data_IF_330990206470
#
_entry.id   IF_330990206470
#
_cell.length_a   1.000
_cell.length_b   1.000
_cell.length_c   1.000
_cell.angle_alpha   90.00
_cell.angle_beta   90.00
_cell.angle_gamma   90.00
#
_symmetry.space_group_name_H-M   'P 1'
#
loop_
_entity.id
_entity.type
_entity.pdbx_description
1 polymer ?
#
# COMPACT_ATOMS: atom_id res chain seq x y z
N UNK A 1 -0.98 22.44 -24.12
CA UNK A 1 -0.80 22.08 -22.29
C UNK A 1 -2.29 22.04 -22.48
N UNK A 2 -2.68 20.41 -21.67
CA UNK A 2 -3.92 20.24 -21.78
C UNK A 2 -3.92 20.07 -20.18
N UNK A 3 -5.05 20.93 -19.67
CA UNK A 3 -4.96 20.95 -17.91
C UNK A 3 -6.04 19.72 -17.68
N UNK A 4 -5.81 18.68 -17.42
CA UNK A 4 -6.62 17.22 -16.99
C UNK A 4 -7.06 17.74 -16.05
N UNK A 5 -8.88 18.04 -15.87
CA UNK A 5 -9.13 18.07 -14.58
C UNK A 5 -9.44 17.36 -13.84
N UNK A 6 -8.81 17.23 -12.93
CA UNK A 6 -9.13 15.94 -12.27
C UNK A 6 -10.51 16.00 -11.42
N UNK A 7 -11.11 15.08 -11.46
CA UNK A 7 -12.14 14.82 -11.01
C UNK A 7 -12.36 15.19 -9.57
N UNK A 8 -13.11 16.28 -9.17
CA UNK A 8 -13.50 16.37 -7.73
C UNK A 8 -14.10 15.70 -7.07
N UNK A 9 -14.25 14.68 -6.68
CA UNK A 9 -15.40 13.73 -6.18
C UNK A 9 -15.36 14.33 -4.51
N UNK A 10 -16.67 14.61 -4.34
CA UNK A 10 -17.20 15.34 -3.04
C UNK A 10 -16.47 14.41 -1.69
N UNK A 11 -16.21 15.28 -0.79
CA UNK A 11 -15.23 14.79 0.61
C UNK A 11 -16.16 14.17 1.40
N UNK A 12 -15.81 12.95 0.98
CA UNK A 12 -16.60 12.15 2.72
C UNK A 12 -16.02 12.10 3.54
N UNK A 13 -17.11 12.73 4.25
CA UNK A 13 -16.90 12.89 5.79
C UNK A 13 -16.62 11.69 6.23
N UNK A 14 -15.06 12.18 6.76
CA UNK A 14 -14.20 10.95 7.72
C UNK A 14 -15.70 10.77 9.27
N UNK A 15 -16.71 10.11 9.17
CA UNK A 15 -16.80 9.46 10.20
C UNK A 15 -16.57 9.53 11.20
N UNK A 16 -16.26 9.39 12.79
CA UNK A 16 -15.56 8.99 13.98
C UNK A 16 -15.04 7.33 14.01
N UNK A 17 -15.76 7.03 12.88
CA UNK A 17 -15.45 4.77 12.51
C UNK A 17 -13.95 4.73 12.80
N UNK A 18 -12.90 3.97 13.43
CA UNK A 18 -11.82 3.88 13.34
C UNK A 18 -11.21 3.31 11.86
N UNK A 19 -12.39 1.87 11.76
CA UNK A 19 -12.45 1.36 10.58
C UNK A 19 -12.27 2.04 9.70
N UNK A 20 -12.84 3.00 9.14
CA UNK A 20 -12.57 3.86 8.32
C UNK A 20 -11.63 4.37 8.06
N UNK A 21 -11.00 4.81 9.15
CA UNK A 21 -9.48 5.79 8.88
C UNK A 21 -8.70 4.91 8.79
N UNK A 22 -8.27 3.25 9.59
CA UNK A 22 -7.20 2.51 9.27
C UNK A 22 -7.56 1.88 7.47
N UNK A 23 -9.03 2.15 6.94
CA UNK A 23 -9.10 1.44 5.60
C UNK A 23 -8.90 2.74 5.13
N UNK A 24 -8.55 3.78 5.25
CA UNK A 24 -8.01 4.95 4.11
C UNK A 24 -6.62 5.36 4.39
N UNK A 25 -6.11 4.79 5.68
CA UNK A 25 -4.31 4.72 5.56
C UNK A 25 -3.98 3.76 4.62
N UNK A 26 -4.59 2.26 4.48
CA UNK A 26 -4.12 1.28 4.06
C UNK A 26 -4.10 1.56 2.65
N UNK A 27 -5.47 2.16 2.04
CA UNK A 27 -5.56 2.48 1.19
C UNK A 27 -4.70 3.57 0.20
N UNK A 28 -4.04 4.60 1.46
CA UNK A 28 -3.27 5.57 1.18
C UNK A 28 -1.69 4.64 0.50
N UNK A 29 -1.26 3.73 1.49
CA UNK A 29 -0.25 3.15 1.65
C UNK A 29 -0.10 2.16 0.33
N UNK A 30 -1.14 1.59 0.10
CA UNK A 30 -0.92 1.20 -1.70
C UNK A 30 -1.10 1.70 -2.54
N UNK A 31 -1.78 2.81 -2.56
CA UNK A 31 -1.55 3.99 -3.94
C UNK A 31 0.00 4.68 -3.65
N UNK A 32 0.47 4.80 -2.92
CA UNK A 32 1.66 5.15 -2.57
C UNK A 32 2.63 4.45 -3.18
N UNK A 33 3.18 3.07 -2.66
CA UNK A 33 3.71 2.07 -2.91
C UNK A 33 3.62 1.78 -4.67
N UNK A 34 2.54 1.74 -5.09
CA UNK A 34 1.89 1.50 -6.09
C UNK A 34 1.96 2.53 -7.14
N UNK A 35 2.44 4.15 -6.77
CA UNK A 35 2.85 5.19 -7.75
C UNK A 35 4.43 4.93 -7.67
N UNK A 36 5.38 5.12 -6.44
CA UNK A 36 6.83 4.53 -6.41
C UNK A 36 7.01 3.57 -7.18
N UNK A 37 6.26 2.59 -7.20
CA UNK A 37 7.15 1.54 -7.86
C UNK A 37 6.58 1.88 -9.44
N UNK A 38 5.51 2.22 -9.70
CA UNK A 38 5.22 2.48 -11.19
C UNK A 38 6.63 3.85 -11.90
N UNK A 39 7.07 4.97 -10.98
CA UNK A 39 7.48 6.20 -11.61
C UNK A 39 9.51 4.56 -11.41
N UNK A 40 9.65 4.43 -10.95
CA UNK A 40 10.69 3.33 -10.85
C UNK A 40 11.16 1.94 -12.21
N UNK A 41 10.12 1.60 -11.97
CA UNK A 41 9.78 0.82 -13.23
C UNK A 41 8.43 0.25 -14.24
N UNK A 42 8.20 1.75 -14.53
CA UNK A 42 7.14 1.70 -15.56
C UNK A 42 6.16 0.84 -15.82
N UNK A 43 5.83 0.13 -14.27
CA UNK A 43 4.69 -0.78 -14.56
C UNK A 43 3.66 -0.41 -15.01
N UNK A 44 2.88 0.48 -14.81
CA UNK A 44 1.61 0.62 -15.51
C UNK A 44 1.68 0.33 -17.11
N UNK A 45 2.99 0.94 -17.95
CA UNK A 45 2.95 1.27 -19.21
C UNK A 45 3.27 -0.52 -19.46
N UNK A 46 4.24 -1.31 -18.76
CA UNK A 46 4.80 -2.76 -19.43
C UNK A 46 3.90 -3.44 -18.62
N UNK A 47 2.99 -3.57 -18.08
CA UNK A 47 1.85 -4.53 -18.01
C UNK A 47 0.90 -4.99 -19.06
N UNK A 48 0.65 -3.62 -19.92
CA UNK A 48 -0.49 -3.45 -21.26
C UNK A 48 0.38 -4.54 -21.93
N UNK A 49 1.68 -5.10 -22.00
CA UNK A 49 2.37 -5.43 -23.30
C UNK A 49 2.89 -6.55 -22.63
N UNK A 50 2.71 -7.37 -21.74
CA UNK A 50 3.36 -8.75 -21.60
C UNK A 50 2.67 -9.65 -21.00
N UNK A 51 2.72 -10.83 -21.87
CA UNK A 51 2.08 -11.95 -21.52
C UNK A 51 2.42 -12.82 -20.51
N UNK A 52 3.61 -13.03 -20.01
CA UNK A 52 4.70 -13.75 -19.03
C UNK A 52 4.82 -12.88 -17.42
N UNK A 53 4.49 -12.66 -16.56
CA UNK A 53 4.00 -12.15 -15.51
C UNK A 53 5.09 -12.30 -14.61
N UNK A 54 5.82 -13.48 -14.94
CA UNK A 54 6.82 -13.68 -13.79
C UNK A 54 7.77 -12.33 -13.58
N UNK A 55 8.11 -11.37 -14.71
CA UNK A 55 8.73 -9.89 -14.87
C UNK A 55 8.44 -8.68 -13.38
N UNK A 56 7.24 -9.37 -12.89
CA UNK A 56 6.60 -8.74 -11.66
C UNK A 56 7.46 -8.68 -10.83
N UNK A 57 8.04 -9.53 -10.67
CA UNK A 57 8.79 -9.95 -9.17
C UNK A 57 9.96 -9.56 -9.74
N UNK A 58 10.79 -9.88 -10.30
CA UNK A 58 12.21 -9.19 -11.02
C UNK A 58 11.78 -7.58 -10.88
N UNK A 59 11.03 -6.97 -11.62
CA UNK A 59 10.35 -5.45 -11.16
C UNK A 59 10.79 -4.89 -9.25
N UNK A 60 9.79 -6.08 -9.10
CA UNK A 60 9.61 -5.98 -6.83
C UNK A 60 10.91 -5.61 -6.45
N UNK A 61 12.11 -7.02 -7.13
CA UNK A 61 13.46 -6.96 -6.15
C UNK A 61 14.03 -5.56 -6.86
N UNK A 62 14.21 -4.95 -8.17
CA UNK A 62 14.59 -3.51 -8.78
C UNK A 62 14.49 -2.33 -7.62
N UNK A 63 12.86 -2.64 -7.46
CA UNK A 63 12.38 -1.59 -6.67
C UNK A 63 13.08 -1.61 -5.28
N UNK A 64 13.10 -2.68 -4.53
CA UNK A 64 13.35 -3.04 -3.42
C UNK A 64 14.98 -2.57 -3.17
N UNK A 65 15.81 -3.06 -4.07
CA UNK A 65 17.23 -2.70 -4.05
C UNK A 65 17.46 -0.94 -4.61
N UNK A 66 16.29 -0.83 -5.42
CA UNK A 66 16.70 1.26 -5.51
C UNK A 66 15.94 1.79 -4.85
N UNK A 67 15.08 2.00 -3.42
CA UNK A 67 14.15 2.69 -2.82
C UNK A 67 14.38 1.65 -1.60
N UNK A 68 14.98 0.66 -1.41
CA UNK A 68 14.44 0.22 0.26
C UNK A 68 15.90 -0.36 0.47
N UNK A 69 17.18 0.15 0.29
CA UNK A 69 18.51 -0.52 0.04
C UNK A 69 18.77 -1.41 1.39
N UNK A 70 18.30 -0.39 2.41
CA UNK A 70 18.55 -1.31 4.05
C UNK A 70 17.47 -2.30 3.99
N UNK A 71 17.00 -2.95 3.16
CA UNK A 71 15.65 -3.67 4.09
C UNK A 71 16.62 -5.01 4.10
N UNK A 72 16.33 -5.59 4.90
CA UNK A 72 17.04 -7.14 5.58
C UNK A 72 15.88 -8.32 4.67
N UNK A 73 14.59 -8.14 4.46
CA UNK A 73 14.12 -8.85 4.32
C UNK A 73 13.99 -9.59 3.09
N UNK A 74 14.05 -10.97 3.09
CA UNK A 74 14.55 -11.52 1.69
C UNK A 74 12.99 -11.49 0.51
N UNK A 75 12.26 -11.82 1.63
CA UNK A 75 10.75 -11.94 1.05
C UNK A 75 9.94 -10.63 0.43
N UNK A 76 10.53 -9.08 0.59
CA UNK A 76 9.96 -8.05 0.41
C UNK A 76 9.60 -7.85 -0.71
N UNK A 77 10.31 -8.11 -2.29
CA UNK A 77 9.96 -7.78 -3.28
C UNK A 77 8.63 -9.08 -3.50
N UNK A 78 8.78 -9.66 -2.89
CA UNK A 78 7.39 -11.18 -3.06
C UNK A 78 5.76 -9.69 -2.54
N UNK A 79 6.05 -9.43 -1.38
CA UNK A 79 4.98 -8.20 -0.43
C UNK A 79 4.95 -7.21 -1.58
N UNK A 80 6.09 -6.28 -2.22
CA UNK A 80 5.85 -5.32 -2.72
C UNK A 80 4.68 -5.83 -4.26
N UNK A 81 5.17 -7.01 -4.79
CA UNK A 81 4.28 -7.59 -5.53
C UNK A 81 2.73 -7.84 -5.16
N UNK A 82 2.53 -8.22 -4.11
CA UNK A 82 1.52 -8.89 -3.62
C UNK A 82 0.42 -6.78 -2.96
N UNK A 83 1.36 -6.26 -2.79
CA UNK A 83 0.76 -5.27 -2.76
C UNK A 83 0.26 -3.91 -3.65
N UNK A 84 1.10 -4.22 -4.64
CA UNK A 84 1.08 -3.77 -6.32
C UNK A 84 0.05 -4.40 -6.92
N UNK A 85 -0.05 -5.88 -6.93
CA UNK A 85 -0.99 -6.48 -7.61
C UNK A 85 -1.39 -7.51 -7.03
N UNK A 86 -2.81 -6.99 -5.77
CA UNK A 86 -3.24 -8.13 -5.12
C UNK A 86 -3.86 -9.26 -5.96
N UNK A 87 -4.37 -9.36 -6.61
CA UNK A 87 -4.94 -10.25 -7.84
C UNK A 87 -4.09 -10.32 -8.65
N UNK A 88 -3.52 -11.82 -8.29
CA UNK A 88 -2.21 -12.86 -9.23
C UNK A 88 -3.06 -13.00 -10.19
N UNK A 89 -2.42 -12.82 -11.66
CA UNK A 89 -2.88 -13.22 -12.65
C UNK A 89 -2.44 -14.54 -13.13
N UNK A 90 -3.02 -15.41 -13.75
CA UNK A 90 -2.91 -17.33 -14.08
C UNK A 90 -1.34 -16.76 -14.45
N UNK A 91 -0.82 -18.22 -13.80
CA UNK A 91 0.50 -18.67 -14.44
C UNK A 91 1.38 -17.83 -13.20
N UNK A 92 1.23 -17.19 -12.18
CA UNK A 92 1.56 -17.03 -10.63
C UNK A 92 1.60 -17.53 -9.37
N UNK A 93 0.09 -18.20 -9.90
CA UNK A 93 -0.40 -19.04 -8.65
C UNK A 93 0.83 -20.19 -7.98
N UNK A 94 1.77 -20.49 -9.26
CA UNK A 94 2.41 -21.98 -8.54
C UNK A 94 3.93 -21.34 -7.53
N UNK A 95 3.77 -19.64 -7.12
CA UNK A 95 4.53 -19.37 -6.15
C UNK A 95 3.57 -19.49 -4.70
N UNK A 96 3.91 -20.24 -3.82
CA UNK A 96 2.73 -20.41 -2.54
C UNK A 96 3.09 -19.62 -1.70
N UNK A 97 4.52 -18.76 -1.73
CA UNK A 97 4.80 -17.52 -0.41
C UNK A 97 3.91 -16.04 -1.26
N UNK A 98 4.06 -15.90 -2.44
CA UNK A 98 3.28 -14.65 -3.16
C UNK A 98 1.65 -14.89 -2.85
N UNK A 99 1.39 -16.20 -3.38
CA UNK A 99 -0.31 -16.52 -2.84
C UNK A 99 -0.74 -15.83 -1.56
N UNK A 100 0.20 -16.31 -1.06
CA UNK A 100 -0.32 -15.90 0.78
C UNK A 100 -0.36 -14.89 0.91
N UNK A 101 0.95 -13.95 0.36
CA UNK A 101 1.16 -12.38 0.72
C UNK A 101 0.10 -11.95 -0.08
N UNK A 102 -0.21 -12.52 -1.23
CA UNK A 102 -1.59 -11.88 -2.00
C UNK A 102 -2.65 -12.09 -1.41
N UNK A 103 -2.76 -12.97 -0.87
CA UNK A 103 -4.27 -13.49 -0.04
C UNK A 103 -4.51 -12.17 0.72
N UNK A 104 -3.44 -12.07 2.09
CA UNK A 104 -3.27 -11.73 3.28
C UNK A 104 -3.94 -9.68 2.79
N UNK A 105 -2.65 -9.79 1.75
CA UNK A 105 -2.88 -8.42 1.62
C UNK A 105 -4.30 -7.85 0.69
N UNK A 106 -4.79 -8.70 0.08
CA UNK A 106 -6.11 -8.56 -0.43
C UNK A 106 -7.23 -8.67 1.26
N UNK A 107 -7.25 -9.32 2.03
CA UNK A 107 -8.23 -9.95 3.15
C UNK A 107 -8.32 -8.50 4.32
N UNK A 108 -6.99 -7.61 3.96
CA UNK A 108 -6.91 -6.64 5.02
C UNK A 108 -7.20 -5.19 4.07
N UNK A 109 -7.20 -4.87 2.55
CA UNK A 109 -7.29 -4.36 1.79
C UNK A 109 -8.76 -4.14 1.32
N UNK A 110 -9.40 -5.37 1.28
CA UNK A 110 -10.93 -5.33 0.73
C UNK A 110 -11.55 -5.75 2.15
N UNK A 111 -11.04 -6.61 3.01
CA UNK A 111 -11.62 -7.14 3.61
C UNK A 111 -11.89 -6.73 5.54
N UNK A 112 -10.94 -5.55 5.77
CA UNK A 112 -10.81 -5.27 6.74
C UNK A 112 -11.18 -5.19 8.06
N UNK A 113 -10.90 -5.48 9.15
CA UNK A 113 -11.29 -6.09 10.67
C UNK A 113 -9.99 -5.55 11.41
N UNK A 114 -10.00 -5.34 12.54
CA UNK A 114 -8.94 -5.34 13.57
C UNK A 114 -8.05 -6.58 14.19
N UNK A 115 -8.80 -7.44 14.22
CA UNK A 115 -7.97 -8.81 13.55
C UNK A 115 -7.36 -9.22 12.53
N UNK A 116 -7.60 -8.75 11.37
CA UNK A 116 -7.04 -8.91 10.47
C UNK A 116 -5.72 -7.72 9.91
N UNK A 117 -6.08 -7.12 10.72
CA UNK A 117 -4.93 -5.53 10.73
C UNK A 117 -3.79 -6.35 11.62
N UNK A 118 -4.06 -6.71 13.10
CA UNK A 118 -2.84 -7.27 13.97
C UNK A 118 -2.29 -8.82 13.20
N UNK A 119 -2.90 -9.34 12.68
CA UNK A 119 -2.27 -10.48 11.43
C UNK A 119 -1.54 -9.57 10.85
N UNK A 120 -1.91 -8.90 10.14
CA UNK A 120 -1.03 -8.26 9.06
C UNK A 120 0.59 -8.06 9.55
N UNK A 121 0.31 -7.00 10.93
CA UNK A 121 1.16 -6.07 11.75
C UNK A 121 2.49 -7.32 12.38
N UNK A 122 2.00 -8.45 12.58
CA UNK A 122 2.93 -9.94 12.59
C UNK A 122 3.49 -9.75 11.83
N UNK A 123 3.87 -9.85 10.41
CA UNK A 123 4.31 -9.99 9.34
C UNK A 123 5.41 -8.76 9.20
N UNK A 124 6.68 -9.38 9.63
CA UNK A 124 8.07 -7.69 9.55
C UNK A 124 8.36 -6.99 8.58
N UNK A 125 7.86 -7.85 7.27
CA UNK A 125 8.31 -7.04 5.79
C UNK A 125 7.03 -5.90 6.00
N UNK A 126 5.61 -6.35 5.97
CA UNK A 126 4.55 -5.31 6.31
C UNK A 126 4.75 -4.35 7.53
N UNK A 127 5.30 -4.63 8.58
CA UNK A 127 5.12 -3.43 9.51
C UNK A 127 6.56 -1.96 8.84
N UNK A 128 7.36 -3.02 8.62
CA UNK A 128 8.66 -2.64 8.04
C UNK A 128 8.49 -1.05 7.17
N UNK A 129 7.83 -1.59 6.01
CA UNK A 129 7.21 -0.68 5.09
C UNK A 129 5.76 0.29 5.36
N UNK A 130 5.08 -0.21 6.08
CA UNK A 130 4.48 0.53 6.71
C UNK A 130 4.59 2.03 7.43
N UNK A 131 6.09 1.29 8.20
CA UNK A 131 6.52 2.21 9.32
C UNK A 131 7.14 3.51 8.22
N UNK A 132 8.06 2.59 7.16
CA UNK A 132 8.47 3.56 6.10
C UNK A 132 7.13 4.73 5.39
N UNK A 133 6.15 4.09 5.13
CA UNK A 133 4.95 5.08 4.42
C UNK A 133 4.46 6.00 5.42
N UNK A 134 4.60 5.29 7.03
CA UNK A 134 4.07 6.65 8.00
C UNK A 134 4.99 7.57 8.20
N UNK A 135 6.45 7.30 7.75
CA UNK A 135 7.40 8.29 8.17
C UNK A 135 7.15 9.51 6.81
N UNK A 136 6.26 9.08 5.81
CA UNK A 136 7.14 10.20 4.60
C UNK A 136 6.25 11.52 5.12
N UNK A 137 7.15 12.62 4.32
CA UNK A 137 6.91 13.94 4.40
C UNK A 137 5.41 13.78 3.79
N UNK A 138 4.89 15.26 4.40
CA UNK A 138 3.82 15.38 4.19
C UNK A 138 1.95 14.23 4.24
N UNK A 139 2.42 12.95 4.78
CA UNK A 139 1.36 11.76 5.09
C UNK A 139 0.34 12.53 5.06
N UNK A 140 -0.14 13.21 6.46
CA UNK A 140 -1.62 13.73 6.37
C UNK A 140 -2.11 14.48 4.95
N UNK A 141 -1.29 15.25 4.40
CA UNK A 141 -1.56 15.60 3.19
C UNK A 141 -2.05 14.90 1.99
N UNK A 142 -1.37 13.92 1.82
CA UNK A 142 -1.19 12.57 1.15
C UNK A 142 -2.42 11.97 1.17
N UNK A 143 -2.73 11.15 2.43
CA UNK A 143 -3.77 10.74 2.59
C UNK A 143 -5.35 11.50 3.11
N UNK A 144 -4.69 12.33 3.25
CA UNK A 144 -6.15 14.19 3.37
C UNK A 144 -6.62 14.59 2.43
N UNK A 145 -6.60 13.70 0.97
CA UNK A 145 -7.52 14.61 -0.16
C UNK A 145 -8.69 14.36 0.48
N UNK A 146 -8.88 15.47 0.86
CA UNK A 146 -10.45 16.03 1.48
C UNK A 146 -10.57 15.81 3.26
N UNK A 147 -9.95 15.57 3.93
CA UNK A 147 -10.29 15.98 5.43
C UNK A 147 -11.01 17.20 5.55
N UNK A 148 -12.26 16.98 5.56
CA UNK A 148 -13.03 18.20 5.71
C UNK A 148 -13.50 19.01 7.21
N UNK A 149 -12.54 18.70 8.69
CA UNK A 149 -12.60 19.14 9.81
C UNK A 149 -11.88 19.13 10.40
N UNK A 150 -11.28 19.92 11.48
CA UNK A 150 -10.09 19.30 12.07
C UNK A 150 -9.94 18.25 13.21
N UNK A 151 -11.02 18.21 13.44
CA UNK A 151 -11.42 16.84 14.11
C UNK A 151 -11.02 15.60 13.89
N UNK A 152 -11.07 15.08 12.25
CA UNK A 152 -10.94 14.18 11.43
C UNK A 152 -9.59 14.00 11.42
N UNK A 153 -8.75 15.37 11.33
CA UNK A 153 -7.65 15.61 10.92
C UNK A 153 -6.71 15.30 12.47
N UNK A 154 -7.34 15.11 13.45
CA UNK A 154 -6.93 15.05 14.66
C UNK A 154 -6.98 13.61 15.15
N UNK A 155 -7.81 12.95 14.92
CA UNK A 155 -8.29 11.09 14.86
C UNK A 155 -7.11 10.98 13.57
N UNK A 156 -7.32 11.00 12.56
CA UNK A 156 -6.61 10.43 11.51
C UNK A 156 -4.64 10.21 12.25
N UNK A 157 -4.03 11.51 12.73
CA UNK A 157 -3.00 11.78 13.42
C UNK A 157 -3.02 10.86 14.64
N UNK A 158 -3.97 10.68 15.69
CA UNK A 158 -4.04 9.64 16.39
C UNK A 158 -3.88 8.29 15.84
N UNK A 159 -4.75 8.05 14.89
CA UNK A 159 -4.13 6.53 14.64
C UNK A 159 -2.72 6.10 13.70
N UNK A 160 -2.61 7.18 13.21
CA UNK A 160 -0.99 6.97 12.14
C UNK A 160 -0.35 6.77 13.54
N UNK A 161 -0.09 7.41 14.77
CA UNK A 161 0.96 7.67 16.16
C UNK A 161 0.78 6.18 16.46
N UNK A 162 -0.64 5.71 16.61
CA UNK A 162 -0.55 4.62 17.20
C UNK A 162 -0.18 3.41 16.10
N UNK A 163 -0.29 3.30 15.07
CA UNK A 163 0.14 2.59 13.91
C UNK A 163 1.25 2.37 14.10
N UNK A 164 2.13 3.54 13.93
CA UNK A 164 3.71 3.77 14.02
C UNK A 164 4.42 3.13 15.01
N UNK A 165 3.81 3.42 16.41
CA UNK A 165 4.65 2.82 17.38
C UNK A 165 4.38 1.31 17.69
N UNK A 166 3.00 0.13 17.16
CA UNK A 166 2.60 -1.00 16.51
C UNK A 166 3.41 -1.55 15.48
N UNK A 167 4.55 -0.87 15.00
CA UNK A 167 5.30 -1.20 13.64
C UNK A 167 6.90 -0.98 14.03
#
# INVERSE_FOLDING_TARGET
MSARSLCLTKPKKFGDRPDVIYKTILRSFKKYYLSEFNDVTDYKRKKRRISNHSFLIDMANEYVQDRIPESEYEDLGLFITALVQPKLPSGMESNSRLMELSNIVCEVLYRFNKSKMNDLLSYPQFSFILKKFLSIPNLLEFIGEKSSSPEATQNLTAQISFLAERC
#
